data_IF_542721330950
#
_entry.id   IF_542721330950
#
_cell.length_a   1.000
_cell.length_b   1.000
_cell.length_c   1.000
_cell.angle_alpha   90.00
_cell.angle_beta   90.00
_cell.angle_gamma   90.00
#
_symmetry.space_group_name_H-M   'P 1'
#
loop_
_entity.id
_entity.type
_entity.pdbx_description
1 polymer ?
#
# COMPACT_ATOMS: atom_id res chain seq x y z
N UNK A 1 8.41 -9.05 -27.23
CA UNK A 1 7.62 -9.00 -25.97
C UNK A 1 7.53 -7.70 -25.34
N UNK A 2 6.30 -7.15 -25.39
CA UNK A 2 5.97 -5.39 -25.26
C UNK A 2 6.49 -5.08 -24.14
N UNK A 3 7.36 -3.82 -23.99
CA UNK A 3 8.13 -3.19 -22.92
C UNK A 3 7.03 -3.26 -22.04
N UNK A 4 5.47 -2.72 -22.31
CA UNK A 4 4.83 -1.68 -21.03
C UNK A 4 4.10 -3.39 -20.68
N UNK A 5 3.85 -4.33 -21.68
CA UNK A 5 3.28 -5.81 -21.06
C UNK A 5 4.13 -6.42 -20.09
N UNK A 6 5.71 -5.65 -19.73
CA UNK A 6 6.48 -6.48 -19.12
C UNK A 6 6.81 -5.86 -17.71
N UNK A 7 6.49 -4.23 -17.93
CA UNK A 7 6.68 -3.35 -17.35
C UNK A 7 5.10 -3.54 -15.92
N UNK A 8 3.99 -3.72 -16.82
CA UNK A 8 3.09 -4.32 -15.96
C UNK A 8 3.01 -5.72 -15.16
N UNK A 9 3.65 -6.47 -15.71
CA UNK A 9 3.46 -8.14 -15.10
C UNK A 9 4.21 -7.67 -13.75
N UNK A 10 5.65 -6.95 -13.85
CA UNK A 10 6.82 -6.98 -13.52
C UNK A 10 6.30 -6.23 -11.91
N UNK A 11 4.98 -4.62 -11.81
CA UNK A 11 4.35 -3.96 -11.29
C UNK A 11 3.56 -5.15 -10.31
N UNK A 12 2.84 -6.19 -11.49
CA UNK A 12 1.77 -6.84 -10.49
C UNK A 12 2.50 -7.75 -9.70
N UNK A 13 3.67 -8.94 -10.03
CA UNK A 13 4.23 -9.46 -9.41
C UNK A 13 4.91 -8.62 -7.93
N UNK A 14 5.31 -7.68 -8.09
CA UNK A 14 5.98 -7.06 -7.07
C UNK A 14 4.60 -6.51 -5.69
N UNK A 15 3.62 -6.01 -6.50
CA UNK A 15 2.72 -6.01 -5.59
C UNK A 15 2.00 -7.23 -5.15
N UNK A 16 1.80 -8.31 -5.47
CA UNK A 16 1.57 -9.74 -4.87
C UNK A 16 2.52 -9.78 -3.77
N UNK A 17 3.97 -9.88 -3.86
CA UNK A 17 5.42 -10.31 -3.37
C UNK A 17 5.01 -9.27 -2.11
N UNK A 18 4.26 -7.65 -1.96
CA UNK A 18 4.24 -7.24 -0.62
C UNK A 18 3.22 -7.32 -0.08
N UNK A 19 2.01 -7.97 -0.68
CA UNK A 19 0.66 -8.13 0.09
C UNK A 19 0.96 -9.58 0.65
N UNK A 20 1.55 -10.64 0.37
CA UNK A 20 2.43 -12.14 0.60
C UNK A 20 0.66 -12.68 0.57
N UNK A 21 -0.10 -12.76 1.53
CA UNK A 21 -1.20 -14.10 1.58
C UNK A 21 -2.34 -13.08 1.72
N UNK A 22 -2.32 -11.91 1.68
CA UNK A 22 -3.32 -10.48 1.94
C UNK A 22 -4.37 -10.55 0.58
N UNK A 23 -5.47 -10.57 0.74
CA UNK A 23 -6.43 -10.67 -0.67
C UNK A 23 -5.83 -9.02 -1.42
N UNK A 24 -6.11 -9.03 -2.73
CA UNK A 24 -5.53 -8.37 -3.68
C UNK A 24 -7.17 -7.62 -4.61
N UNK A 25 -7.23 -6.52 -4.30
CA UNK A 25 -8.49 -5.70 -5.16
C UNK A 25 -7.53 -5.52 -6.30
N UNK A 26 -8.33 -6.19 -7.26
CA UNK A 26 -7.51 -5.92 -8.90
C UNK A 26 -8.04 -4.67 -9.37
N UNK A 27 -9.74 -4.48 -9.33
CA UNK A 27 -9.94 -3.29 -9.29
C UNK A 27 -9.01 -2.00 -9.04
N UNK A 28 -8.74 -2.09 -7.66
CA UNK A 28 -7.90 -0.81 -6.92
C UNK A 28 -6.57 -1.28 -7.25
N UNK A 29 -6.18 -2.49 -8.14
CA UNK A 29 -4.55 -2.60 -8.13
C UNK A 29 -4.50 -2.06 -9.51
N UNK A 30 -5.40 -1.84 -10.83
CA UNK A 30 -5.74 -1.28 -11.78
C UNK A 30 -5.57 0.39 -12.15
N UNK A 31 -6.21 0.57 -11.13
CA UNK A 31 -6.52 2.52 -10.98
C UNK A 31 -5.12 2.26 -10.37
N UNK A 32 -4.18 1.91 -9.57
CA UNK A 32 -2.93 2.43 -8.86
C UNK A 32 -1.96 2.13 -10.15
N UNK A 33 -2.05 1.35 -10.99
CA UNK A 33 -1.05 1.18 -12.42
C UNK A 33 -1.82 2.42 -13.24
N UNK A 34 -2.94 2.84 -13.39
CA UNK A 34 -3.21 3.67 -14.21
C UNK A 34 -2.39 5.53 -13.87
N UNK A 35 -2.83 5.09 -12.67
CA UNK A 35 -2.30 6.55 -11.72
C UNK A 35 -0.51 6.61 -12.11
N UNK A 36 0.13 5.82 -12.51
CA UNK A 36 1.58 5.20 -12.01
C UNK A 36 2.04 5.71 -10.36
N UNK A 37 1.38 5.13 -9.45
CA UNK A 37 1.50 4.79 -8.18
C UNK A 37 2.97 3.63 -8.26
N UNK A 38 3.61 3.81 -7.40
CA UNK A 38 4.70 2.62 -6.94
C UNK A 38 3.98 1.45 -6.32
N UNK A 39 4.80 0.24 -6.86
CA UNK A 39 4.05 -0.54 -6.28
C UNK A 39 3.82 -0.46 -4.34
N UNK A 40 4.99 -0.12 -3.90
CA UNK A 40 4.86 -0.01 -2.18
C UNK A 40 3.41 0.62 -1.72
N UNK A 41 2.95 1.85 -3.16
CA UNK A 41 2.28 2.65 -2.21
C UNK A 41 1.11 1.86 -2.51
N UNK A 42 0.80 1.00 -3.67
CA UNK A 42 -0.44 0.42 -4.24
C UNK A 42 -0.74 -0.74 -2.81
N UNK A 43 0.33 -1.55 -2.58
CA UNK A 43 0.42 -2.31 -1.16
C UNK A 43 -0.04 -1.77 -0.41
N UNK A 44 0.41 -0.80 0.35
CA UNK A 44 0.02 0.08 1.44
C UNK A 44 -1.78 0.15 0.85
N UNK A 45 -2.08 1.15 -0.16
CA UNK A 45 -3.57 1.41 -0.38
C UNK A 45 -4.66 0.08 -0.21
N UNK A 46 -4.05 -1.18 -0.16
CA UNK A 46 -4.67 -2.53 -0.67
C UNK A 46 -4.69 -3.35 0.94
N UNK A 47 -3.63 -2.88 1.88
CA UNK A 47 -2.99 -3.73 3.10
C UNK A 47 -4.60 -3.59 4.20
N UNK A 48 -5.42 -3.88 4.67
CA UNK A 48 -6.07 -3.74 5.55
C UNK A 48 -5.17 -3.06 6.92
N UNK A 49 -5.63 -1.53 7.23
CA UNK A 49 -5.09 -0.87 8.53
C UNK A 49 -4.46 -1.69 9.21
N UNK A 50 -3.77 -1.94 9.69
CA UNK A 50 -3.21 -2.56 11.01
C UNK A 50 -2.38 -0.85 11.53
N UNK A 51 -2.83 -0.34 11.21
CA UNK A 51 -2.40 1.35 11.32
C UNK A 51 -3.50 2.50 11.42
N UNK A 52 -4.82 2.44 11.59
CA UNK A 52 -5.91 3.82 12.21
C UNK A 52 -5.19 4.43 13.04
N UNK A 53 -3.89 3.87 13.49
CA UNK A 53 -2.86 4.79 14.23
C UNK A 53 -1.88 5.34 13.66
N UNK A 54 -2.03 6.89 13.23
CA UNK A 54 -1.91 7.70 13.31
C UNK A 54 -0.18 7.60 14.53
N UNK A 55 0.58 7.16 14.04
CA UNK A 55 2.09 7.62 14.96
C UNK A 55 1.71 8.43 15.79
N UNK A 56 1.15 9.06 16.76
CA UNK A 56 1.03 9.74 17.39
C UNK A 56 2.21 10.23 17.87
N UNK A 57 3.34 11.64 17.78
CA UNK A 57 4.43 11.35 18.47
C UNK A 57 4.52 11.25 19.92
N UNK A 58 5.01 10.64 20.71
CA UNK A 58 5.19 10.42 22.21
C UNK A 58 4.98 11.44 22.99
N UNK A 59 4.90 12.97 22.74
CA UNK A 59 4.96 14.23 23.14
C UNK A 59 3.32 14.65 23.09
N UNK A 60 2.57 13.65 22.33
CA UNK A 60 1.11 14.31 22.09
C UNK A 60 0.46 13.37 23.72
N UNK A 61 0.58 12.21 23.51
CA UNK A 61 0.06 10.74 24.46
C UNK A 61 0.67 11.28 26.28
N UNK A 62 1.70 12.16 26.00
CA UNK A 62 2.14 12.62 27.74
C UNK A 62 1.16 13.82 27.59
N UNK A 63 1.02 14.74 26.43
CA UNK A 63 0.48 16.29 26.58
C UNK A 63 -1.54 15.88 27.20
N UNK A 64 -2.01 14.68 26.70
CA UNK A 64 -3.41 14.73 26.48
C UNK A 64 -3.50 14.14 28.10
N UNK A 65 -2.41 12.95 28.84
CA UNK A 65 -2.83 12.00 29.98
C UNK A 65 -2.25 13.07 31.06
N UNK A 66 -1.82 14.15 31.03
CA UNK A 66 -1.58 14.88 32.70
C UNK A 66 -3.23 15.35 32.80
N UNK A 67 -2.71 14.55 34.69
CA UNK A 67 -3.21 15.02 35.60
C UNK A 67 -2.79 15.91 36.36
#
# INVERSE_FOLDING_TARGET
>A
MDKELLARKLYVERVHALMGDNPIDEALLDAMWESKASPVDAAKAMMPSASDGYDAPAWLSRYLNRK
#
